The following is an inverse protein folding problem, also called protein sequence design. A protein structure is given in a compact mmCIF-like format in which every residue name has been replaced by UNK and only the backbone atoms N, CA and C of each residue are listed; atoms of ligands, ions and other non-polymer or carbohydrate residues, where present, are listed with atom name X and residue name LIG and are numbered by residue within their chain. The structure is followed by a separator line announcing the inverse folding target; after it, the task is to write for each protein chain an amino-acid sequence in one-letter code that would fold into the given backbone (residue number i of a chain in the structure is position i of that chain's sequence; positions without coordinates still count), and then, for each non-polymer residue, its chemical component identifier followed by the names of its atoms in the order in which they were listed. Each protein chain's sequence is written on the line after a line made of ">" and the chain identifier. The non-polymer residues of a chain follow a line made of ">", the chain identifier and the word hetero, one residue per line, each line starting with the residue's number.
data_IF_096920484941
#
_entry.id   IF_096920484941
#
_cell.length_a   1.000
_cell.length_b   1.000
_cell.length_c   1.000
_cell.angle_alpha   90.00
_cell.angle_beta   90.00
_cell.angle_gamma   90.00
#
_symmetry.space_group_name_H-M   'P 1'
#
loop_
_entity.id
_entity.type
_entity.pdbx_description
1 polymer ?
#
# COMPACT_ATOMS: atom_id res chain seq x y z
N UNK A 1 -1.22 11.61 -2.48
CA UNK A 1 -0.01 11.63 -3.69
C UNK A 1 0.04 10.77 -4.68
N UNK A 2 -0.19 10.61 -5.89
CA UNK A 2 -0.06 9.29 -6.66
C UNK A 2 1.34 8.76 -6.36
N UNK A 3 1.29 7.49 -6.91
CA UNK A 3 2.74 6.85 -6.64
C UNK A 3 3.70 6.50 -7.70
N UNK A 4 4.44 6.42 -7.61
CA UNK A 4 5.25 6.87 -8.61
C UNK A 4 6.51 5.73 -9.04
N UNK A 5 6.20 4.98 -8.34
CA UNK A 5 6.75 3.20 -8.08
C UNK A 5 5.94 2.32 -8.09
N UNK A 6 5.69 1.32 -8.81
CA UNK A 6 4.69 0.60 -8.24
C UNK A 6 5.09 -0.22 -6.98
N UNK A 7 4.09 -1.17 -6.16
CA UNK A 7 4.70 -1.87 -5.23
C UNK A 7 3.28 -2.70 -4.74
N UNK A 8 3.41 -3.10 -3.26
CA UNK A 8 2.59 -3.16 -2.44
C UNK A 8 1.21 -2.46 -1.83
N UNK A 9 0.12 -2.75 -1.43
CA UNK A 9 -1.02 -2.07 -0.90
C UNK A 9 -0.39 -2.29 0.40
N UNK A 10 -0.79 -1.95 1.43
CA UNK A 10 -0.13 -2.36 2.98
C UNK A 10 -1.48 -2.42 3.24
N UNK A 11 -2.74 -2.21 3.06
CA UNK A 11 -4.21 -2.66 3.24
C UNK A 11 -4.93 -3.59 2.86
N UNK A 12 -4.60 -4.34 1.76
CA UNK A 12 -4.75 -5.68 0.59
C UNK A 12 -3.88 -6.77 0.33
N UNK A 13 -2.75 -5.99 0.61
CA UNK A 13 -1.74 -6.82 0.35
C UNK A 13 -1.28 -6.97 -1.65
N UNK A 14 -2.67 -6.80 -2.05
CA UNK A 14 -2.35 -6.36 -3.81
C UNK A 14 -1.36 -5.75 -3.97
N UNK A 15 -1.01 -5.89 -5.41
CA UNK A 15 0.20 -5.36 -6.15
C UNK A 15 -0.88 -4.05 -6.68
N UNK A 16 0.17 -2.54 -6.90
CA UNK A 16 -0.53 -1.17 -7.28
C UNK A 16 0.96 -1.34 -8.06
N UNK A 17 0.15 -1.31 -9.05
CA UNK A 17 0.45 -0.18 -10.42
C UNK A 17 1.11 0.95 -10.16
N UNK A 18 2.17 1.54 -11.02
CA UNK A 18 2.06 3.05 -11.03
C UNK A 18 1.30 3.68 -11.46
N UNK A 19 1.68 5.06 -10.64
CA UNK A 19 0.03 6.01 -10.55
C UNK A 19 -1.37 5.06 -11.01
N UNK A 20 -1.39 4.11 -10.26
CA UNK A 20 -2.37 3.71 -9.84
C UNK A 20 -2.74 3.83 -8.22
N UNK A 21 -2.08 3.72 -7.75
CA UNK A 21 -2.17 4.13 -6.09
C UNK A 21 -1.80 5.28 -5.36
N UNK A 22 -1.56 5.12 -3.97
CA UNK A 22 -1.52 6.42 -3.33
C UNK A 22 -0.38 6.76 -2.67
N UNK A 23 0.56 6.98 -2.06
CA UNK A 23 1.56 7.58 -1.27
C UNK A 23 1.49 8.04 0.15
N UNK A 24 1.16 7.07 0.90
CA UNK A 24 0.60 7.75 3.06
C UNK A 24 2.47 7.89 3.38
N UNK A 25 2.49 8.48 4.57
CA UNK A 25 3.43 8.78 5.42
C UNK A 25 3.16 8.56 6.71
N UNK A 26 4.00 7.05 7.38
CA UNK A 26 3.52 6.82 8.48
C UNK A 26 4.86 7.03 9.30
N UNK A 27 4.83 7.17 10.39
CA UNK A 27 5.71 7.22 10.96
C UNK A 27 7.37 7.46 10.41
N UNK A 28 7.24 8.52 9.21
CA UNK A 28 8.80 8.74 8.92
C UNK A 28 8.94 7.28 7.42
N UNK A 29 7.92 6.35 7.70
CA UNK A 29 7.98 5.76 6.03
C UNK A 29 7.09 5.73 5.07
N UNK A 30 7.55 5.78 3.88
CA UNK A 30 6.25 6.04 2.76
C UNK A 30 5.55 4.54 2.81
N UNK A 31 4.69 4.68 2.67
CA UNK A 31 3.34 3.07 2.49
C UNK A 31 2.76 3.50 0.84
N UNK A 32 2.62 2.52 0.37
CA UNK A 32 1.66 2.26 -0.93
C UNK A 32 0.60 1.61 -0.44
N UNK A 33 -0.72 2.71 -1.16
CA UNK A 33 -2.25 2.03 -1.12
C UNK A 33 -2.55 1.98 -2.41
N UNK A 34 -3.99 0.93 -2.56
CA UNK A 34 -4.63 1.49 -3.51
C UNK A 34 -5.38 2.76 -3.66
N UNK A 35 -5.62 3.60 -4.74
CA UNK A 35 -6.44 4.69 -4.54
C UNK A 35 -8.14 4.27 -3.99
N UNK A 36 -8.55 2.93 -4.43
CA UNK A 36 -10.05 2.63 -3.76
C UNK A 36 -9.40 2.56 -2.43
N UNK A 37 -8.94 1.55 -1.54
CA UNK A 37 -8.33 1.32 -0.53
C UNK A 37 -7.94 2.85 0.17
N UNK A 38 -7.56 3.57 -0.21
CA UNK A 38 -7.52 4.73 0.30
C UNK A 38 -8.59 5.47 0.53
N UNK A 39 -9.76 5.69 -0.16
CA UNK A 39 -11.34 6.26 0.06
C UNK A 39 -11.97 4.94 0.68
N UNK A 40 -12.30 3.86 0.65
CA UNK A 40 -12.58 2.94 1.83
C UNK A 40 -11.98 2.59 2.94
N UNK A 41 -10.83 3.26 3.26
CA UNK A 41 -10.03 3.36 4.82
C UNK A 41 -10.30 4.53 5.25
N UNK A 42 -10.39 5.78 4.55
CA UNK A 42 -10.64 7.13 4.90
C UNK A 42 -11.47 7.09 5.91
N UNK A 43 -11.03 7.87 7.13
CA UNK A 43 -11.85 7.89 8.56
C UNK A 43 -12.11 6.66 9.14
N UNK A 44 -11.21 5.45 8.74
CA UNK A 44 -11.37 4.25 9.75
C UNK A 44 -9.71 4.02 10.61
N UNK A 45 -9.85 4.32 11.62
CA UNK A 45 -8.72 3.54 12.52
C UNK A 45 -7.83 2.33 12.24
N UNK A 46 -8.63 1.42 11.36
CA UNK A 46 -8.34 0.21 10.74
C UNK A 46 -6.91 0.61 10.50
N UNK A 47 -6.03 -0.28 10.77
CA UNK A 47 -4.93 -0.70 9.67
C UNK A 47 -4.59 -1.77 8.91
N UNK A 48 -5.04 -1.75 7.50
CA UNK A 48 -5.23 -2.74 6.68
C UNK A 48 -4.58 -3.77 6.84
N UNK A 49 -4.50 -5.20 7.02
CA UNK A 49 -3.67 -6.63 7.33
C UNK A 49 -3.15 -6.41 5.98
N UNK A 50 -2.73 -5.93 5.08
CA UNK A 50 -2.30 -6.41 4.16
C UNK A 50 -1.03 -6.93 4.22
N UNK A 51 -0.65 -8.22 4.35
CA UNK A 51 0.66 -9.01 4.41
C UNK A 51 1.32 -8.89 2.78
N UNK A 52 2.40 -8.17 3.01
CA UNK A 52 3.30 -8.00 1.89
C UNK A 52 3.91 -9.58 1.46
N UNK A 53 4.13 -9.87 0.04
CA UNK A 53 4.48 -11.40 0.32
C UNK A 53 5.57 -11.39 0.49
N UNK A 54 6.30 -12.37 1.77
CA UNK A 54 7.56 -12.42 2.13
C UNK A 54 8.17 -12.76 0.56
N UNK A 55 9.19 -12.60 0.49
CA UNK A 55 9.97 -12.71 -0.92
C UNK A 55 10.92 -13.98 -0.32
N UNK A 56 10.07 -14.74 -0.73
CA UNK A 56 11.10 -16.02 -0.84
C UNK A 56 12.85 -15.88 -1.03
N UNK A 57 13.30 -15.91 -0.28
CA UNK A 57 14.81 -15.98 -0.83
C UNK A 57 15.06 -17.26 -1.23
N UNK A 58 15.45 -16.39 -2.55
CA UNK A 58 15.99 -17.79 -3.36
C UNK A 58 17.05 -17.83 -3.15
N UNK A 59 17.47 -19.26 -2.14
CA UNK A 59 18.73 -19.66 -2.15
C UNK A 59 19.46 -20.12 -3.26
#
# INVERSE_FOLDING_TARGET
>A
MRNKYPGYCYRCGGFVDRSKGHFERKNGYWRIQHADCAIKYRGTKVQGNGLQPKQEEAG
#
